data_IF_121607278922
#
_entry.id   IF_121607278922
#
_cell.length_a   1.000
_cell.length_b   1.000
_cell.length_c   1.000
_cell.angle_alpha   90.00
_cell.angle_beta   90.00
_cell.angle_gamma   90.00
#
_symmetry.space_group_name_H-M   'P 1'
#
loop_
_entity.id
_entity.type
_entity.pdbx_description
1 polymer ?
#
# COMPACT_ATOMS: atom_id res chain seq x y z
N UNK A 1 25.01 -42.86 -51.05
CA UNK A 1 24.44 -42.00 -49.74
C UNK A 1 22.87 -43.21 -49.86
N UNK A 2 23.17 -43.99 -48.99
CA UNK A 2 23.54 -44.26 -47.25
C UNK A 2 22.54 -43.12 -46.17
N UNK A 3 21.39 -43.91 -45.88
CA UNK A 3 21.09 -45.20 -45.02
C UNK A 3 19.53 -46.04 -45.02
N UNK A 4 18.85 -46.36 -45.28
CA UNK A 4 18.70 -47.54 -44.62
C UNK A 4 18.59 -47.86 -43.09
N UNK A 5 17.18 -48.29 -42.58
CA UNK A 5 16.45 -49.62 -43.18
C UNK A 5 15.82 -50.11 -41.71
N UNK A 6 15.08 -50.79 -41.90
CA UNK A 6 14.11 -51.80 -40.66
C UNK A 6 13.08 -51.57 -39.70
N UNK A 7 11.59 -51.54 -39.81
CA UNK A 7 10.65 -52.54 -39.71
C UNK A 7 10.54 -52.82 -37.76
N UNK A 8 9.21 -52.59 -37.57
CA UNK A 8 8.08 -53.36 -36.82
C UNK A 8 8.58 -54.06 -34.90
N UNK A 9 7.81 -53.43 -34.45
CA UNK A 9 7.66 -55.09 -33.23
C UNK A 9 5.96 -54.37 -32.70
N UNK A 10 5.23 -55.44 -32.05
CA UNK A 10 4.03 -55.40 -31.29
C UNK A 10 3.58 -55.52 -30.17
N UNK A 11 2.91 -55.26 -29.25
CA UNK A 11 2.38 -55.94 -27.84
C UNK A 11 0.87 -54.93 -28.03
N UNK A 12 -0.06 -55.73 -27.76
CA UNK A 12 -1.51 -56.66 -27.12
C UNK A 12 -0.98 -56.36 -25.57
N UNK A 13 -2.10 -56.56 -24.91
CA UNK A 13 -3.45 -56.83 -24.60
C UNK A 13 -4.09 -56.86 -23.61
N UNK A 14 -5.18 -56.49 -23.16
CA UNK A 14 -6.34 -57.15 -22.23
C UNK A 14 -6.12 -56.35 -20.92
N UNK A 15 -6.55 -56.08 -19.49
CA UNK A 15 -8.30 -55.79 -19.53
C UNK A 15 -8.83 -56.01 -17.66
N UNK A 16 -9.84 -55.95 -17.72
CA UNK A 16 -10.62 -55.82 -16.52
C UNK A 16 -10.27 -55.24 -15.41
N UNK A 17 -11.16 -54.42 -14.34
CA UNK A 17 -11.39 -53.92 -13.44
C UNK A 17 -11.47 -55.21 -12.13
N UNK A 18 -11.36 -54.55 -10.91
CA UNK A 18 -11.78 -54.74 -9.67
C UNK A 18 -10.23 -54.16 -8.61
N UNK A 19 -10.86 -53.84 -7.31
CA UNK A 19 -11.93 -52.85 -7.02
C UNK A 19 -11.77 -52.13 -5.40
N UNK A 20 -12.63 -51.57 -4.64
CA UNK A 20 -12.53 -50.63 -3.96
C UNK A 20 -11.59 -50.12 -2.43
N UNK A 21 -11.21 -49.51 -2.37
CA UNK A 21 -10.80 -49.00 -0.55
C UNK A 21 -9.70 -47.89 -0.66
N UNK A 22 -9.42 -47.52 0.43
CA UNK A 22 -8.37 -46.63 1.47
C UNK A 22 -8.49 -45.22 1.14
N UNK A 23 -8.19 -44.00 1.26
CA UNK A 23 -7.94 -42.96 1.36
C UNK A 23 -6.72 -42.97 1.15
N UNK A 24 -5.60 -42.21 0.24
CA UNK A 24 -4.39 -41.75 1.05
C UNK A 24 -3.96 -40.94 -0.04
N UNK A 25 -3.07 -39.39 -0.01
CA UNK A 25 -2.71 -38.38 0.06
C UNK A 25 -1.84 -38.82 -1.49
N UNK A 26 -2.37 -38.01 -2.87
CA UNK A 26 -1.50 -37.68 -3.59
C UNK A 26 -0.85 -36.33 -3.81
N UNK A 27 0.35 -36.17 -3.84
CA UNK A 27 1.45 -34.72 -3.53
C UNK A 27 0.95 -34.56 -4.92
N UNK A 28 0.51 -33.49 -5.21
CA UNK A 28 0.67 -32.26 -5.90
C UNK A 28 1.58 -31.22 -6.27
N UNK A 29 2.64 -31.73 -6.98
CA UNK A 29 3.68 -30.88 -6.26
C UNK A 29 3.87 -29.36 -7.54
N UNK A 30 3.13 -28.46 -7.14
CA UNK A 30 2.91 -27.39 -7.97
C UNK A 30 2.51 -26.03 -6.97
N UNK A 31 3.91 -24.83 -7.36
CA UNK A 31 3.90 -23.96 -6.12
C UNK A 31 2.55 -23.19 -5.95
N UNK A 32 1.36 -23.48 -4.95
CA UNK A 32 0.69 -22.97 -4.19
C UNK A 32 1.31 -22.00 -3.38
N UNK A 33 1.46 -20.75 -3.36
CA UNK A 33 1.28 -19.38 -2.65
C UNK A 33 -0.01 -20.03 -1.96
N UNK A 34 0.25 -20.39 -0.36
CA UNK A 34 -0.79 -20.48 0.42
C UNK A 34 -1.36 -18.85 0.61
N UNK A 35 -2.50 -19.44 0.06
CA UNK A 35 -3.89 -17.79 0.05
C UNK A 35 -4.42 -18.57 1.87
N UNK A 36 -3.72 -17.98 2.79
CA UNK A 36 -3.81 -18.26 3.91
C UNK A 36 -4.82 -17.08 4.21
N UNK A 37 -5.99 -17.01 4.90
CA UNK A 37 -7.37 -16.19 5.27
C UNK A 37 -6.57 -15.89 5.97
N UNK A 38 -5.90 -14.80 5.79
CA UNK A 38 -5.61 -13.56 6.66
C UNK A 38 -6.63 -12.99 7.34
N UNK A 39 -6.64 -13.32 8.92
CA UNK A 39 -8.02 -12.31 9.70
C UNK A 39 -7.68 -10.85 9.27
N UNK A 40 -8.60 -10.22 9.57
CA UNK A 40 -8.53 -8.94 8.99
C UNK A 40 -7.22 -8.38 9.26
N UNK A 41 -6.68 -7.87 8.65
CA UNK A 41 -5.04 -7.43 8.88
C UNK A 41 -5.26 -6.15 10.31
N UNK A 42 -4.47 -6.67 11.09
CA UNK A 42 -4.58 -5.14 12.13
C UNK A 42 -3.44 -4.28 12.00
N UNK A 43 -4.47 -3.14 11.90
CA UNK A 43 -3.41 -2.26 11.27
C UNK A 43 -3.08 -1.27 12.57
N UNK A 44 -2.09 -1.59 13.32
CA UNK A 44 -1.87 -0.86 14.04
C UNK A 44 -1.92 0.88 13.99
N UNK A 45 -1.77 0.99 15.44
CA UNK A 45 -2.42 2.67 15.50
C UNK A 45 -0.19 3.05 15.87
N UNK A 46 0.16 4.09 15.88
CA UNK A 46 1.40 4.55 15.87
C UNK A 46 1.21 5.70 16.77
N UNK A 47 -0.26 6.19 16.88
CA UNK A 47 -0.46 7.48 17.67
C UNK A 47 -1.70 7.04 18.40
N UNK A 48 -1.91 5.72 19.34
CA UNK A 48 -3.33 5.40 19.84
C UNK A 48 -4.29 6.46 20.69
N UNK A 49 -4.04 7.09 20.78
CA UNK A 49 -3.86 8.59 22.01
C UNK A 49 -5.05 9.68 20.62
N UNK A 50 -4.25 9.58 19.70
CA UNK A 50 -4.93 10.57 18.87
C UNK A 50 -6.62 9.73 17.70
N UNK A 51 -7.16 10.85 18.32
CA UNK A 51 -9.12 10.31 17.25
C UNK A 51 -8.64 10.58 16.16
N UNK A 52 -9.07 9.67 14.99
CA UNK A 52 -8.89 10.04 13.73
C UNK A 52 -10.49 11.08 13.16
N UNK A 53 -10.45 11.74 12.24
CA UNK A 53 -11.49 12.65 11.78
C UNK A 53 -12.83 11.35 11.49
N UNK A 54 -13.74 12.18 11.67
CA UNK A 54 -15.44 11.72 11.66
C UNK A 54 -15.74 11.36 10.17
N UNK A 55 -14.87 11.62 9.62
CA UNK A 55 -15.13 11.09 8.03
C UNK A 55 -13.02 11.06 7.88
N UNK A 56 -13.27 10.30 5.89
CA UNK A 56 -12.01 10.81 5.27
C UNK A 56 -12.46 11.48 3.95
N UNK A 57 -11.85 12.86 3.67
CA UNK A 57 -12.24 13.54 3.04
C UNK A 57 -12.21 12.71 1.49
N UNK A 58 -13.18 12.88 1.09
CA UNK A 58 -13.76 12.82 -0.78
C UNK A 58 -14.15 13.46 -1.89
N UNK A 59 -13.47 14.27 -2.46
CA UNK A 59 -14.41 15.53 -2.85
C UNK A 59 -15.40 14.73 -3.97
N UNK A 60 -16.43 15.61 -3.28
CA UNK A 60 -17.93 15.56 -3.92
C UNK A 60 -18.61 14.76 -3.42
N UNK A 61 -18.47 14.10 -2.46
CA UNK A 61 -19.36 13.17 -1.25
C UNK A 61 -19.28 13.96 0.37
N UNK A 62 -18.10 14.20 0.63
CA UNK A 62 -18.19 14.79 2.16
C UNK A 62 -17.28 16.21 2.25
N UNK A 63 -17.90 16.94 3.16
CA UNK A 63 -17.73 18.70 3.25
C UNK A 63 -15.81 18.64 3.41
N UNK A 64 -15.53 19.49 2.74
CA UNK A 64 -13.86 19.85 2.92
C UNK A 64 -13.39 20.40 4.31
N UNK A 65 -12.72 19.58 4.78
CA UNK A 65 -12.37 19.40 5.97
C UNK A 65 -11.60 21.10 6.20
N UNK A 66 -10.72 21.97 6.12
CA UNK A 66 -10.91 23.57 6.18
C UNK A 66 -11.62 24.82 5.35
N UNK A 67 -12.39 24.00 4.31
CA UNK A 67 -13.12 25.30 3.70
C UNK A 67 -14.48 25.36 4.15
N UNK A 68 -15.00 23.80 3.69
CA UNK A 68 -16.76 23.92 4.05
C UNK A 68 -16.93 24.30 6.01
N UNK A 69 -18.23 25.20 6.51
CA UNK A 69 -18.27 25.07 7.80
C UNK A 69 -18.19 23.84 8.61
N UNK A 70 -18.97 22.74 7.44
CA UNK A 70 -19.12 21.28 8.12
C UNK A 70 -17.73 20.64 8.48
N UNK A 71 -16.75 21.17 7.87
CA UNK A 71 -15.41 20.42 7.73
C UNK A 71 -14.49 19.89 9.06
N UNK A 72 -14.25 18.77 9.36
CA UNK A 72 -13.78 18.31 10.24
C UNK A 72 -12.49 18.88 10.63
N UNK A 73 -11.57 19.45 10.08
CA UNK A 73 -10.73 20.74 10.42
C UNK A 73 -10.99 22.51 10.31
N UNK A 74 -12.57 22.77 10.25
CA UNK A 74 -12.42 24.21 9.72
C UNK A 74 -12.46 24.81 11.23
N UNK A 75 -11.93 26.33 11.10
CA UNK A 75 -11.53 26.80 11.93
C UNK A 75 -10.40 26.58 12.79
N UNK A 76 -10.34 25.13 12.26
CA UNK A 76 -8.70 24.64 13.32
C UNK A 76 -7.66 25.40 13.44
N UNK A 77 -6.59 26.05 14.17
CA UNK A 77 -5.56 26.57 14.14
C UNK A 77 -4.56 26.31 13.23
N UNK A 78 -4.19 26.44 12.14
CA UNK A 78 -3.29 25.89 11.59
C UNK A 78 -1.88 25.41 12.70
N UNK A 79 -1.53 23.78 12.70
CA UNK A 79 -0.93 23.32 13.80
C UNK A 79 0.27 24.44 14.04
N UNK A 80 -0.07 25.15 15.50
CA UNK A 80 0.63 26.03 15.58
C UNK A 80 2.46 25.66 15.19
N UNK A 81 2.76 26.74 14.76
CA UNK A 81 4.04 26.95 14.06
C UNK A 81 5.27 26.45 15.14
N UNK A 82 5.34 25.20 15.91
CA UNK A 82 6.33 24.32 16.00
C UNK A 82 7.28 24.03 15.03
N UNK A 83 8.20 24.21 14.74
CA UNK A 83 9.40 23.95 13.63
C UNK A 83 8.98 22.56 13.22
N UNK A 84 7.99 22.42 12.27
CA UNK A 84 8.77 20.96 12.12
C UNK A 84 9.55 20.76 11.60
N UNK A 85 10.45 19.99 12.27
CA UNK A 85 11.62 19.02 11.46
C UNK A 85 11.42 18.15 10.61
N UNK A 86 12.28 17.89 9.50
CA UNK A 86 11.97 16.55 8.48
C UNK A 86 12.70 15.18 9.01
N UNK A 87 11.62 15.02 10.06
CA UNK A 87 12.19 13.88 11.08
C UNK A 87 10.95 12.47 10.93
N UNK A 88 11.60 11.81 10.17
CA UNK A 88 10.56 10.26 10.20
C UNK A 88 10.70 9.84 11.53
N UNK A 89 11.33 10.29 12.57
CA UNK A 89 10.26 10.06 13.87
C UNK A 89 8.93 10.95 14.64
N UNK A 90 9.27 11.73 14.16
CA UNK A 90 7.83 13.23 14.45
C UNK A 90 6.70 12.76 14.85
N UNK A 91 5.92 12.84 15.51
CA UNK A 91 4.69 12.83 15.49
C UNK A 91 3.88 13.41 14.33
N UNK A 92 4.37 14.23 13.80
CA UNK A 92 3.42 14.41 12.92
C UNK A 92 3.64 13.32 11.11
N UNK A 93 4.97 13.03 11.35
CA UNK A 93 5.21 11.63 10.21
C UNK A 93 4.25 10.47 10.75
N UNK A 94 4.46 10.17 12.09
CA UNK A 94 3.50 9.10 12.80
C UNK A 94 2.30 9.15 12.55
N UNK A 95 1.56 10.31 12.55
CA UNK A 95 0.02 10.89 12.46
C UNK A 95 -0.49 10.36 10.96
N UNK A 96 0.85 11.18 9.86
CA UNK A 96 0.20 10.55 8.58
C UNK A 96 0.18 9.18 8.18
N UNK A 97 0.98 8.53 8.65
CA UNK A 97 1.14 6.87 8.48
C UNK A 97 -0.43 6.09 9.45
N UNK A 98 -0.61 6.69 10.46
CA UNK A 98 -1.83 6.50 11.14
C UNK A 98 -3.29 6.49 9.88
N UNK A 99 -2.94 7.39 9.89
CA UNK A 99 -4.14 8.24 8.60
C UNK A 99 -3.99 7.36 6.93
N UNK A 100 -2.87 7.20 6.74
CA UNK A 100 -2.78 6.53 5.50
C UNK A 100 -3.19 4.83 5.48
N UNK A 101 -2.71 4.24 6.52
CA UNK A 101 -2.46 3.25 6.96
C UNK A 101 -4.75 2.37 7.12
N UNK A 102 -5.30 3.90 7.44
CA UNK A 102 -6.26 3.63 7.95
C UNK A 102 -7.83 4.46 6.53
N UNK A 103 -6.99 5.05 5.78
CA UNK A 103 -7.72 5.40 4.42
C UNK A 103 -7.65 6.12 4.79
N UNK A 104 -7.26 7.07 5.42
CA UNK A 104 -7.56 8.33 5.19
C UNK A 104 -6.84 9.49 5.01
N UNK A 105 -7.11 9.07 3.10
CA UNK A 105 -5.69 9.74 1.88
C UNK A 105 -5.29 11.26 2.00
N UNK A 106 -6.65 11.46 2.25
CA UNK A 106 -6.55 13.42 1.73
C UNK A 106 -5.70 13.55 3.45
N UNK A 107 -6.35 13.51 4.51
CA UNK A 107 -5.41 13.74 5.64
C UNK A 107 -4.17 13.34 5.95
N UNK A 108 -3.75 11.87 5.11
CA UNK A 108 -2.06 11.98 5.16
C UNK A 108 -1.24 12.84 4.23
N UNK A 109 -2.20 13.15 2.93
CA UNK A 109 -1.29 14.09 2.73
C UNK A 109 -1.31 15.82 3.12
N UNK A 110 -2.05 16.13 3.46
CA UNK A 110 -1.91 17.47 4.30
C UNK A 110 -1.03 16.88 5.59
N UNK A 111 -1.13 15.77 6.51
CA UNK A 111 -0.25 15.64 7.22
C UNK A 111 1.51 15.62 6.69
N UNK A 112 1.61 15.39 5.71
CA UNK A 112 2.88 15.58 5.46
C UNK A 112 3.46 16.43 4.65
N UNK A 113 2.80 17.42 3.95
CA UNK A 113 2.96 18.42 3.21
C UNK A 113 3.97 19.33 3.79
N UNK A 114 3.44 19.92 5.24
CA UNK A 114 4.70 20.27 6.22
C UNK A 114 5.94 19.36 6.31
N UNK A 115 6.47 18.48 6.10
CA UNK A 115 7.32 17.62 6.51
C UNK A 115 8.28 18.04 5.18
N UNK A 116 7.63 17.87 4.40
CA UNK A 116 8.16 18.02 2.39
C UNK A 116 8.35 19.39 2.50
N UNK A 117 7.92 20.87 3.13
CA UNK A 117 8.57 21.96 3.10
C UNK A 117 9.21 22.21 4.15
N UNK A 118 9.52 21.67 4.98
CA UNK A 118 10.64 21.73 6.14
C UNK A 118 12.18 20.69 5.64
N UNK A 119 11.94 20.20 4.31
CA UNK A 119 12.67 18.76 3.70
C UNK A 119 13.68 20.06 2.62
N UNK A 120 14.62 21.42 3.11
CA UNK A 120 15.09 22.07 2.54
C UNK A 120 16.58 22.12 2.12
N UNK A 121 17.13 20.63 3.14
CA UNK A 121 18.33 20.56 2.81
C UNK A 121 18.51 19.57 2.54
N UNK A 122 17.68 18.42 2.64
CA UNK A 122 17.90 16.72 2.45
C UNK A 122 16.61 16.54 1.33
N UNK A 123 17.48 16.23 0.15
CA UNK A 123 16.75 15.66 -1.32
C UNK A 123 16.29 15.09 -1.00
N UNK A 124 17.27 13.63 -0.06
CA UNK A 124 16.42 12.37 -0.28
C UNK A 124 14.92 12.55 0.54
N UNK A 125 14.87 13.40 1.77
CA UNK A 125 14.09 13.07 2.41
C UNK A 125 12.46 13.80 1.21
N UNK A 126 13.31 15.10 0.70
CA UNK A 126 12.45 15.56 0.11
C UNK A 126 11.78 14.98 -1.56
N UNK A 127 12.58 14.25 -1.42
CA UNK A 127 11.78 12.94 -2.97
C UNK A 127 11.12 11.89 -1.78
N UNK A 128 10.83 11.83 -0.55
CA UNK A 128 10.55 10.32 0.25
C UNK A 128 9.05 10.85 0.44
N UNK A 129 9.26 11.94 1.29
CA UNK A 129 7.87 13.13 1.62
C UNK A 129 7.03 13.31 0.02
N UNK A 130 7.45 14.09 -0.89
CA UNK A 130 6.82 14.08 -2.12
C UNK A 130 6.31 12.55 -2.70
N UNK A 131 6.94 11.93 -2.41
CA UNK A 131 6.26 10.01 -3.11
C UNK A 131 5.35 9.41 -2.12
N UNK A 132 5.10 9.99 -0.66
CA UNK A 132 4.22 9.38 0.20
C UNK A 132 2.97 10.77 -0.17
N UNK A 133 3.02 12.04 -0.28
CA UNK A 133 2.05 12.77 -0.73
C UNK A 133 1.51 12.38 -2.28
N UNK A 134 1.94 11.69 -3.15
CA UNK A 134 1.98 11.40 -4.30
C UNK A 134 0.95 9.65 -3.98
N UNK A 135 1.29 9.26 -3.50
CA UNK A 135 0.67 7.91 -2.88
C UNK A 135 -0.51 8.48 -2.27
N UNK A 136 -0.16 8.83 -1.06
CA UNK A 136 -1.86 9.27 -0.73
C UNK A 136 -2.89 9.70 -1.61
N UNK A 137 -2.21 10.85 -2.44
CA UNK A 137 -3.21 11.16 -3.68
C UNK A 137 -3.65 10.08 -4.47
N UNK A 138 -2.89 9.23 -4.84
CA UNK A 138 -3.96 8.43 -5.76
C UNK A 138 -4.70 7.18 -4.99
N UNK A 139 -4.28 6.92 -3.58
CA UNK A 139 -5.74 6.80 -2.55
C UNK A 139 -6.61 7.51 -2.67
N UNK A 140 -6.48 8.66 -2.80
CA UNK A 140 -8.04 9.32 -2.59
C UNK A 140 -8.48 9.21 -4.11
N UNK A 141 -7.79 9.57 -5.58
CA UNK A 141 -8.13 9.32 -6.58
C UNK A 141 -8.54 7.83 -7.14
N UNK A 142 -8.20 6.62 -6.31
CA UNK A 142 -8.84 5.38 -6.31
C UNK A 142 -10.47 5.29 -5.93
N UNK A 143 -10.24 5.74 -4.34
CA UNK A 143 -11.59 5.76 -3.81
C UNK A 143 -12.88 6.56 -4.81
N UNK A 144 -12.30 7.80 -5.29
CA UNK A 144 -12.96 8.41 -6.18
C UNK A 144 -13.52 7.95 -7.55
N UNK A 145 -12.80 6.72 -7.69
CA UNK A 145 -13.25 5.89 -9.21
C UNK A 145 -12.02 6.36 -10.31
N UNK A 146 -11.35 7.32 -10.29
CA UNK A 146 -10.77 8.32 -11.28
C UNK A 146 -9.00 7.45 -11.56
N UNK A 147 -9.24 6.05 -12.03
CA UNK A 147 -8.33 4.98 -12.23
C UNK A 147 -6.95 5.69 -13.16
N UNK A 148 -7.67 6.66 -14.23
CA UNK A 148 -6.74 7.47 -14.77
C UNK A 148 -5.55 8.25 -14.14
N UNK A 149 -6.77 9.14 -13.49
CA UNK A 149 -5.39 9.86 -12.42
C UNK A 149 -4.87 9.69 -11.10
N UNK A 150 -5.32 8.01 -10.94
CA UNK A 150 -4.48 7.39 -9.90
C UNK A 150 -3.13 6.74 -10.13
N UNK A 151 -3.15 6.35 -11.77
CA UNK A 151 -2.41 5.54 -11.93
C UNK A 151 -1.14 6.51 -12.04
N UNK A 152 -1.63 8.13 -12.67
CA UNK A 152 -0.62 9.10 -12.89
C UNK A 152 0.09 9.02 -11.65
N UNK A 153 -0.73 9.34 -10.45
CA UNK A 153 -0.46 9.87 -9.28
C UNK A 153 0.73 8.31 -8.45
N UNK A 154 0.24 7.67 -8.35
CA UNK A 154 1.10 6.41 -8.11
C UNK A 154 2.32 6.15 -8.95
N UNK A 155 2.28 6.03 -10.16
CA UNK A 155 3.71 5.55 -11.20
C UNK A 155 4.79 6.77 -10.73
N UNK A 156 3.76 7.98 -10.78
CA UNK A 156 5.35 9.42 -10.26
C UNK A 156 5.61 9.03 -8.87
N UNK A 157 5.58 8.52 -7.69
CA UNK A 157 5.13 8.20 -6.51
C UNK A 157 6.33 6.95 -6.49
N UNK A 158 5.84 6.02 -6.86
CA UNK A 158 7.25 5.10 -7.84
C UNK A 158 8.42 5.82 -8.22
N UNK A 159 8.61 6.50 -9.23
CA UNK A 159 9.11 6.86 -10.16
C UNK A 159 10.48 7.72 -8.68
N UNK A 160 9.76 8.45 -7.75
CA UNK A 160 10.74 9.52 -6.66
C UNK A 160 11.23 7.90 -5.17
N UNK A 161 10.16 7.39 -5.10
CA UNK A 161 10.63 6.27 -4.05
C UNK A 161 11.70 5.19 -4.88
N UNK A 162 11.91 4.82 -5.97
CA UNK A 162 13.35 4.40 -7.16
C UNK A 162 14.56 5.19 -6.72
N UNK A 163 14.10 6.58 -6.76
CA UNK A 163 15.33 7.29 -6.89
C UNK A 163 15.91 7.65 -5.30
N UNK A 164 15.15 7.53 -4.42
CA UNK A 164 15.38 7.80 -3.40
C UNK A 164 16.50 6.12 -2.57
N UNK A 165 15.89 4.91 -3.46
CA UNK A 165 16.61 3.29 -3.49
C UNK A 165 18.10 3.64 -3.98
N UNK A 166 18.69 4.84 -4.89
CA UNK A 166 19.46 5.04 -5.65
C UNK A 166 20.94 5.26 -4.46
N UNK A 167 20.06 5.78 -3.25
CA UNK A 167 20.77 6.07 -2.29
C UNK A 167 21.02 5.51 -1.23
N UNK A 168 22.21 5.40 -0.57
CA UNK A 168 22.63 4.28 0.77
C UNK A 168 21.80 5.03 2.14
N UNK A 169 20.93 4.83 2.18
CA UNK A 169 19.76 4.94 3.82
C UNK A 169 18.94 4.21 4.09
N UNK A 170 19.20 3.15 5.38
CA UNK A 170 18.48 2.42 5.80
C UNK A 170 17.39 2.93 6.48
N UNK A 171 17.45 4.68 6.66
CA UNK A 171 16.31 5.03 7.86
C UNK A 171 15.20 5.67 7.34
N UNK A 172 14.50 4.86 6.14
CA UNK A 172 13.43 4.91 5.35
C UNK A 172 12.69 3.71 5.76
N UNK A 173 13.80 2.58 5.58
CA UNK A 173 12.65 1.49 5.54
C UNK A 173 12.93 0.79 7.63
N UNK A 174 13.64 1.72 8.37
CA UNK A 174 13.25 1.54 8.94
C UNK A 174 12.26 1.85 9.76
N UNK A 175 11.83 3.68 9.14
CA UNK A 175 10.81 4.48 9.37
C UNK A 175 9.16 3.88 8.74
N UNK A 176 9.13 3.10 8.11
CA UNK A 176 8.18 2.50 7.29
C UNK A 176 7.48 0.88 6.72
N UNK A 177 9.07 0.41 7.44
CA UNK A 177 8.86 -1.11 7.59
C UNK A 177 9.54 -1.96 5.98
N UNK A 178 9.76 -0.83 5.34
CA UNK A 178 9.84 -1.85 3.81
C UNK A 178 11.10 -0.76 3.03
N UNK A 179 11.57 -1.09 2.13
CA UNK A 179 12.60 -0.20 1.52
C UNK A 179 12.12 0.41 0.46
N UNK A 180 12.56 1.75 -0.27
CA UNK A 180 11.78 2.48 -0.83
C UNK A 180 11.71 1.88 -2.31
N UNK A 181 12.55 1.18 -2.25
CA UNK A 181 12.45 -0.25 -3.87
C UNK A 181 10.84 -0.87 -4.03
N UNK A 182 10.57 -1.85 -2.70
CA UNK A 182 9.28 -2.47 -2.40
C UNK A 182 8.08 -1.43 -2.39
N UNK A 183 8.08 -0.24 -1.70
CA UNK A 183 7.26 0.54 -1.73
C UNK A 183 7.03 1.34 -3.35
N UNK A 184 7.98 1.19 -3.90
CA UNK A 184 7.75 1.67 -5.81
C UNK A 184 6.72 0.43 -6.38
N UNK A 185 7.10 -0.59 -6.09
CA UNK A 185 6.44 -1.30 -6.22
C UNK A 185 4.48 -1.86 -6.11
N UNK A 186 5.08 -1.60 -4.61
CA UNK A 186 3.05 -1.59 -4.08
C UNK A 186 2.88 -0.25 -4.50
N UNK A 187 3.52 0.67 -5.43
CA UNK A 187 2.50 1.67 -5.95
C UNK A 187 2.36 1.81 -7.16
N UNK A 188 2.82 0.83 -7.85
CA UNK A 188 2.48 0.42 -9.40
C UNK A 188 1.42 -0.52 -9.15
N UNK A 189 1.43 -1.69 -8.06
CA UNK A 189 0.69 -2.56 -7.95
C UNK A 189 -0.56 -1.94 -7.71
N UNK A 190 -0.78 -0.83 -7.26
CA UNK A 190 -2.34 -0.39 -6.69
C UNK A 190 -2.73 0.35 -7.70
N UNK A 191 -2.03 0.96 -8.87
CA UNK A 191 -3.03 1.03 -10.39
C UNK A 191 -4.00 -0.10 -10.79
N UNK A 192 -3.49 -1.37 -11.01
CA UNK A 192 -4.36 -2.31 -10.92
C UNK A 192 -5.93 -2.45 -10.21
N UNK A 193 -6.37 -1.97 -9.56
CA UNK A 193 -7.43 -1.64 -8.34
C UNK A 193 -9.05 -1.89 -8.69
N UNK A 194 -9.80 -2.81 -8.20
CA UNK A 194 -10.86 -3.56 -8.75
C UNK A 194 -11.86 -2.48 -9.73
N UNK A 195 -12.71 -2.72 -10.61
CA UNK A 195 -13.37 -1.79 -11.22
C UNK A 195 -14.97 -1.30 -9.72
N UNK A 196 -15.18 -2.10 -8.95
CA UNK A 196 -16.31 -1.94 -7.76
C UNK A 196 -15.23 -1.70 -6.79
N UNK A 197 -15.20 -0.69 -5.84
CA UNK A 197 -14.57 -0.38 -4.72
C UNK A 197 -16.16 -0.79 -4.01
N UNK A 198 -15.43 -1.29 -2.70
CA UNK A 198 -16.57 -1.07 -1.65
C UNK A 198 -16.63 0.02 -0.80
N UNK A 199 -18.14 0.48 -0.38
CA UNK A 199 -18.73 1.41 0.20
C UNK A 199 -18.53 1.53 1.46
N UNK A 200 -17.61 2.81 2.04
CA UNK A 200 -17.00 2.29 4.00
C UNK A 200 -18.18 2.27 4.25
N UNK A 201 -18.61 1.85 5.71
CA UNK A 201 -19.53 2.42 6.39
C UNK A 201 -18.76 3.26 7.12
N UNK A 202 -20.27 4.06 7.93
CA UNK A 202 -20.35 5.57 8.11
C UNK A 202 -19.01 5.77 8.73
N UNK A 203 -18.45 6.70 8.96
CA UNK A 203 -17.17 6.41 10.00
C UNK A 203 -15.97 6.34 9.94
N UNK A 204 -16.22 4.97 8.88
CA UNK A 204 -14.66 3.46 8.95
C UNK A 204 -14.47 3.72 7.19
N UNK A 205 -13.17 4.91 6.91
CA UNK A 205 -12.80 4.49 5.62
C UNK A 205 -11.88 3.23 5.27
N UNK A 206 -12.65 2.62 4.37
CA UNK A 206 -12.37 1.35 3.97
C UNK A 206 -10.57 1.76 2.92
N UNK A 207 -9.22 1.10 3.48
CA UNK A 207 -7.99 1.59 2.93
C UNK A 207 -8.09 0.68 1.59
N UNK A 208 -7.14 1.04 0.50
CA UNK A 208 -7.10 0.22 -0.81
C UNK A 208 -5.59 0.28 -1.26
N UNK A 209 -5.12 0.35 -0.54
CA UNK A 209 -3.72 -0.81 -0.28
C UNK A 209 -3.01 -1.77 0.41
N UNK A 210 -2.68 -2.97 0.49
CA UNK A 210 -2.55 -3.98 0.85
C UNK A 210 -1.70 -4.55 1.62
N UNK A 211 -0.84 -3.37 1.64
CA UNK A 211 0.19 -2.84 2.56
C UNK A 211 -0.17 -2.16 3.92
N UNK A 212 1.04 -2.14 4.80
CA UNK A 212 0.80 -1.36 6.08
C UNK A 212 2.31 -0.59 6.03
N UNK A 213 2.42 0.63 6.13
CA UNK A 213 3.64 1.46 6.23
C UNK A 213 3.84 1.23 8.30
N UNK A 214 4.83 0.92 9.11
CA UNK A 214 5.21 0.82 10.03
C UNK A 214 6.55 0.55 10.65
N UNK A 215 6.93 1.10 11.19
CA UNK A 215 8.42 1.22 11.72
C UNK A 215 8.19 -0.64 12.22
N UNK A 216 9.92 -0.70 11.95
CA UNK A 216 10.58 -2.26 12.22
C UNK A 216 10.44 -1.82 13.66
N UNK A 217 9.40 -3.05 14.21
CA UNK A 217 9.57 -3.02 16.01
C UNK A 217 11.15 -3.60 16.02
N UNK A 218 11.96 -2.74 16.56
CA UNK A 218 13.09 -3.26 17.55
C UNK A 218 13.37 -4.29 17.84
N UNK A 219 13.41 -5.52 17.95
CA UNK A 219 14.60 -6.83 17.90
C UNK A 219 15.15 -6.32 19.04
N UNK A 220 14.83 -6.27 19.90
CA UNK A 220 15.55 -6.33 21.53
C UNK A 220 16.24 -7.58 21.84
#
# INVERSE_FOLDING_TARGET
>A
MVHERILSAQRKIFLYRWHSGASDYFIWNCHQHAFMIAGPMSRPRLLPEKNFPGYAYLPGKNPHPVRDPLGHSYQSDPVTVVTVEESLSSHVFRWGIDLFNHGYYWEAHEAWEPLWHAAKRSAQHRLFFKGLILLAAAGVKIREGKRVAAARHATRAAALFRQVALLPSQLFEAAIGMTPAALAVEAEAATTFPTALREPAPGVPEPVFDFILAPKSESG
#
